data_IF_592036250994
#
_entry.id   IF_592036250994
#
_cell.length_a   1.000
_cell.length_b   1.000
_cell.length_c   1.000
_cell.angle_alpha   90.00
_cell.angle_beta   90.00
_cell.angle_gamma   90.00
#
_symmetry.space_group_name_H-M   'P 1'
#
loop_
_entity.id
_entity.type
_entity.pdbx_description
1 polymer ?
#
# COMPACT_ATOMS: atom_id res chain seq x y z
N UNK A 1 18.90 7.50 2.93
CA UNK A 1 17.27 8.24 2.36
C UNK A 1 16.66 7.48 1.23
N UNK A 2 15.17 7.55 1.84
CA UNK A 2 14.84 7.14 0.94
C UNK A 2 14.19 8.02 0.32
N UNK A 3 14.00 8.00 -1.84
CA UNK A 3 13.94 8.60 -2.28
C UNK A 3 11.95 8.60 -2.43
N UNK A 4 11.39 9.54 -2.35
CA UNK A 4 10.06 9.32 -2.69
C UNK A 4 9.07 9.76 -4.25
N UNK A 5 10.11 9.90 -4.54
CA UNK A 5 10.10 10.88 -5.86
C UNK A 5 10.85 9.99 -7.02
N UNK A 6 10.36 9.80 -8.06
CA UNK A 6 10.45 9.64 -8.91
C UNK A 6 9.93 9.90 -10.31
N UNK A 7 10.67 10.81 -10.75
CA UNK A 7 9.94 11.44 -12.25
C UNK A 7 9.48 11.10 -13.29
N UNK A 8 10.10 9.56 -13.48
CA UNK A 8 9.73 9.04 -14.55
C UNK A 8 8.47 8.12 -14.67
N UNK A 9 7.96 7.99 -13.07
CA UNK A 9 7.29 7.19 -12.55
C UNK A 9 5.98 7.95 -12.28
N UNK A 10 5.78 8.99 -11.86
CA UNK A 10 5.27 10.00 -11.36
C UNK A 10 3.91 9.98 -12.43
N UNK A 11 3.80 10.22 -13.67
CA UNK A 11 2.92 10.20 -14.42
C UNK A 11 2.10 9.16 -14.63
N UNK A 12 2.38 8.23 -14.60
CA UNK A 12 2.41 6.56 -14.28
C UNK A 12 1.34 6.61 -13.17
N UNK A 13 1.80 7.15 -12.07
CA UNK A 13 1.05 6.99 -10.60
C UNK A 13 -0.12 8.21 -10.50
N UNK A 14 0.34 9.23 -11.30
CA UNK A 14 -1.24 10.01 -11.76
C UNK A 14 -2.49 8.76 -12.56
N UNK A 15 -2.14 8.58 -13.55
CA UNK A 15 -3.53 7.96 -14.14
C UNK A 15 -3.25 6.75 -13.61
N UNK A 16 -3.00 6.27 -12.56
CA UNK A 16 -3.27 4.71 -11.68
C UNK A 16 -4.33 5.65 -10.40
N UNK A 17 -4.09 6.89 -10.00
CA UNK A 17 -4.98 7.37 -9.20
C UNK A 17 -6.48 8.00 -9.77
N UNK A 18 -6.31 7.96 -11.21
CA UNK A 18 -7.66 8.58 -11.44
C UNK A 18 -8.56 7.15 -12.23
N UNK A 19 -7.72 6.31 -11.92
CA UNK A 19 -8.61 4.75 -12.67
C UNK A 19 -8.43 3.78 -11.59
N UNK A 20 -8.82 3.80 -10.52
CA UNK A 20 -8.69 3.28 -9.40
C UNK A 20 -9.52 2.34 -9.50
N UNK A 21 -9.14 1.28 -9.22
CA UNK A 21 -10.12 -0.43 -9.19
C UNK A 21 -11.82 -0.16 -7.77
N UNK A 22 -12.51 -0.82 -8.02
CA UNK A 22 -13.55 -1.32 -7.14
C UNK A 22 -12.99 -1.05 -5.87
N UNK A 23 -12.16 -2.17 -5.61
CA UNK A 23 -12.00 -2.75 -3.96
C UNK A 23 -11.12 -1.50 -3.93
N UNK A 24 -10.12 -0.71 -4.15
CA UNK A 24 -9.01 0.32 -3.99
C UNK A 24 -10.05 1.87 -3.51
N UNK A 25 -10.97 1.95 -4.63
CA UNK A 25 -12.18 2.44 -4.23
C UNK A 25 -12.83 2.51 -2.89
N UNK A 26 -13.02 1.14 -2.88
CA UNK A 26 -14.22 1.46 -1.26
C UNK A 26 -13.13 1.18 -0.32
N UNK A 27 -11.61 0.79 -0.34
CA UNK A 27 -11.09 0.75 0.97
C UNK A 27 -10.61 2.44 1.51
N UNK A 28 -10.34 3.13 0.05
CA UNK A 28 -10.10 4.26 0.12
C UNK A 28 -11.31 5.48 0.63
N UNK A 29 -12.32 5.69 -0.41
CA UNK A 29 -13.42 6.66 0.44
C UNK A 29 -14.41 5.84 1.59
N UNK A 30 -14.23 4.95 1.85
CA UNK A 30 -15.21 4.55 3.01
C UNK A 30 -14.13 4.24 4.28
N UNK A 31 -13.16 4.10 3.53
CA UNK A 31 -12.38 3.93 5.53
C UNK A 31 -11.19 4.63 5.72
N UNK A 32 -9.94 4.78 4.30
CA UNK A 32 -8.77 5.53 4.59
C UNK A 32 -8.83 6.93 4.28
N UNK A 33 -9.39 7.31 3.44
CA UNK A 33 -9.67 8.76 2.88
C UNK A 33 -9.69 9.92 4.44
N UNK A 34 -10.29 9.44 5.34
CA UNK A 34 -10.66 9.70 6.50
C UNK A 34 -10.50 9.19 7.58
N UNK A 35 -9.34 8.35 7.66
CA UNK A 35 -8.53 7.89 8.72
C UNK A 35 -8.28 8.80 9.21
N UNK A 36 -7.80 8.81 11.21
CA UNK A 36 -6.49 10.15 11.61
C UNK A 36 -5.70 10.23 11.54
N UNK A 37 -4.86 8.95 10.85
CA UNK A 37 -3.56 8.80 10.52
C UNK A 37 -3.51 8.71 9.03
N UNK A 38 -2.74 9.75 8.25
CA UNK A 38 -2.80 10.04 7.12
C UNK A 38 -2.14 8.78 6.02
N UNK A 39 -2.77 8.69 5.07
CA UNK A 39 -2.53 7.34 3.87
C UNK A 39 -3.05 8.03 2.86
N UNK A 40 -1.65 8.24 1.81
CA UNK A 40 -1.70 8.61 0.20
C UNK A 40 -2.29 7.31 -0.24
N UNK A 41 -2.86 7.84 -1.68
CA UNK A 41 -2.71 6.85 -2.81
C UNK A 41 -1.85 6.82 -4.01
N UNK A 42 -1.65 5.65 -4.35
CA UNK A 42 -0.18 5.25 -5.40
C UNK A 42 0.53 6.79 -5.45
N UNK A 43 1.15 6.04 -3.94
CA UNK A 43 2.82 6.76 -3.49
C UNK A 43 3.78 6.72 -4.50
N UNK A 44 4.40 7.16 -5.12
CA UNK A 44 6.01 6.76 -5.57
C UNK A 44 6.66 6.62 -4.67
N UNK A 45 7.49 5.87 -4.53
CA UNK A 45 8.44 5.66 -3.46
C UNK A 45 9.93 4.74 -4.26
N UNK A 46 11.08 5.77 -4.54
CA UNK A 46 11.98 4.97 -5.68
C UNK A 46 11.28 4.58 -6.37
N UNK A 47 11.59 3.82 -7.16
CA UNK A 47 11.35 3.20 -8.34
C UNK A 47 9.58 2.38 -8.86
N UNK A 48 8.89 2.19 -7.37
CA UNK A 48 7.78 1.92 -7.51
C UNK A 48 6.83 2.70 -6.41
N UNK A 49 5.67 2.38 -7.08
CA UNK A 49 4.76 2.47 -7.00
C UNK A 49 3.43 1.87 -5.57
N UNK A 50 3.68 2.06 -4.42
CA UNK A 50 2.50 1.88 -3.23
C UNK A 50 0.88 2.06 -3.12
N UNK A 51 0.07 0.97 -3.53
CA UNK A 51 -1.21 1.21 -3.45
C UNK A 51 -1.79 2.26 -2.56
N UNK A 52 -1.06 1.68 -1.23
CA UNK A 52 -1.77 2.86 -0.45
C UNK A 52 -0.20 3.00 0.91
N UNK A 53 -0.10 4.38 1.14
CA UNK A 53 1.06 4.39 1.82
C UNK A 53 1.07 5.24 3.22
N UNK A 54 1.10 5.07 4.34
CA UNK A 54 1.09 5.65 5.32
C UNK A 54 2.92 6.37 5.98
N UNK A 55 3.20 7.10 6.17
CA UNK A 55 4.81 7.47 6.14
C UNK A 55 4.41 7.95 7.81
N UNK A 56 4.10 8.25 8.25
CA UNK A 56 3.89 8.04 9.68
C UNK A 56 4.01 6.71 10.42
N UNK A 57 3.40 5.83 10.30
CA UNK A 57 3.52 4.12 10.65
C UNK A 57 4.53 3.03 9.18
N UNK A 58 4.82 4.26 8.50
CA UNK A 58 5.65 3.21 7.67
C UNK A 58 5.21 2.27 7.28
N UNK A 59 4.06 2.36 6.76
CA UNK A 59 3.12 1.06 6.52
C UNK A 59 2.92 1.43 4.73
N UNK A 60 2.96 0.55 4.08
CA UNK A 60 2.18 -0.08 2.70
C UNK A 60 0.92 -1.11 2.78
N UNK A 61 -0.04 -0.90 2.30
CA UNK A 61 -1.15 -1.40 1.81
C UNK A 61 -1.44 -2.08 0.57
N UNK A 62 -1.02 -3.30 -0.06
CA UNK A 62 -1.36 -3.49 -1.41
C UNK A 62 -2.65 -4.38 -1.15
N UNK A 63 -3.58 -4.00 -2.10
CA UNK A 63 -4.54 -5.06 -2.72
C UNK A 63 -4.03 -5.65 -3.73
N UNK A 64 -4.54 -6.91 -3.20
CA UNK A 64 -3.65 -8.13 -4.33
C UNK A 64 -4.85 -8.70 -5.51
N UNK A 65 -5.21 -8.86 -6.44
CA UNK A 65 -6.07 -9.42 -7.58
C UNK A 65 -6.00 -10.63 -7.61
N UNK A 66 -6.68 -11.83 -7.91
CA UNK A 66 -5.92 -12.99 -8.32
C UNK A 66 -5.31 -13.14 -9.70
N UNK A 67 -3.97 -12.90 -9.50
CA UNK A 67 -2.76 -12.64 -10.39
C UNK A 67 -1.96 -14.20 -10.30
N UNK A 68 -1.74 -14.86 -11.39
CA UNK A 68 -0.76 -15.49 -11.55
C UNK A 68 0.66 -14.85 -11.58
N UNK A 69 1.19 -15.19 -10.27
CA UNK A 69 2.76 -14.93 -10.36
C UNK A 69 3.82 -15.90 -11.11
N UNK A 70 4.16 -15.12 -11.96
CA UNK A 70 5.22 -15.71 -13.11
C UNK A 70 6.63 -15.45 -12.01
N UNK A 71 7.92 -16.79 -12.12
CA UNK A 71 8.99 -16.43 -11.82
C UNK A 71 9.45 -15.05 -11.18
N UNK A 72 9.47 -14.60 -12.80
CA UNK A 72 10.29 -13.66 -12.82
C UNK A 72 9.05 -11.98 -11.91
N UNK A 73 7.82 -12.26 -12.24
CA UNK A 73 7.23 -11.64 -11.02
C UNK A 73 7.43 -11.33 -9.64
N UNK A 74 7.92 -13.08 -8.68
CA UNK A 74 7.97 -13.31 -8.19
C UNK A 74 9.39 -12.83 -7.71
N UNK A 75 10.27 -12.72 -8.34
CA UNK A 75 11.63 -11.84 -8.15
C UNK A 75 11.79 -10.23 -8.08
N UNK A 76 10.63 -9.61 -9.19
CA UNK A 76 10.67 -8.55 -8.69
C UNK A 76 9.94 -7.72 -7.31
N UNK A 77 8.48 -8.88 -7.23
CA UNK A 77 8.12 -8.74 -5.93
C UNK A 77 9.31 -8.91 -4.63
N UNK A 78 10.16 -9.89 -4.58
CA UNK A 78 11.13 -9.99 -3.35
C UNK A 78 11.88 -8.99 -3.84
N UNK A 79 12.90 -8.36 -4.91
CA UNK A 79 13.18 -7.43 -4.71
C UNK A 79 12.59 -5.56 -3.96
N UNK A 80 11.42 -5.35 -4.50
CA UNK A 80 10.46 -4.29 -4.24
C UNK A 80 10.78 -4.49 -2.54
N UNK A 81 10.18 -5.47 -1.80
CA UNK A 81 10.27 -5.97 -0.69
C UNK A 81 11.52 -5.68 0.45
N UNK A 82 12.42 -6.27 -0.18
CA UNK A 82 13.71 -6.24 0.38
C UNK A 82 13.99 -4.64 0.26
N UNK A 83 13.99 -3.93 -0.97
CA UNK A 83 13.98 -2.30 -1.07
C UNK A 83 13.36 -1.45 -0.03
N UNK A 84 11.86 -1.97 0.40
CA UNK A 84 11.07 -1.24 1.15
C UNK A 84 11.49 -1.27 2.72
N UNK A 85 11.60 -2.28 3.01
CA UNK A 85 11.97 -3.05 4.58
C UNK A 85 13.91 -2.67 4.56
N UNK A 86 14.55 -2.53 3.52
CA UNK A 86 15.89 -1.44 4.47
C UNK A 86 15.33 -0.73 4.56
N UNK A 87 14.49 0.54 4.04
CA UNK A 87 14.12 2.06 5.08
C UNK A 87 12.96 1.52 6.35
N UNK A 88 13.27 0.71 6.65
CA UNK A 88 12.15 0.50 7.41
C UNK A 88 10.51 0.20 7.48
N UNK A 89 10.08 0.15 6.03
CA UNK A 89 8.61 -0.10 5.69
C UNK A 89 8.17 -1.08 5.84
N UNK A 90 6.84 -1.34 6.16
CA UNK A 90 6.09 -2.78 6.08
C UNK A 90 5.29 -2.60 5.22
N UNK A 91 5.11 -3.83 4.72
CA UNK A 91 4.08 -4.32 3.16
C UNK A 91 3.20 -5.69 3.77
N UNK A 92 1.91 -4.62 3.80
CA UNK A 92 0.70 -6.06 4.09
C UNK A 92 0.10 -5.99 2.32
N UNK A 93 -0.23 -7.18 2.58
CA UNK A 93 -1.18 -7.49 1.24
C UNK A 93 -2.52 -8.01 1.36
N UNK A 94 -3.29 -7.51 1.31
CA UNK A 94 -5.27 -7.88 1.55
C UNK A 94 -5.36 -7.99 0.17
N UNK A 95 -6.07 -9.02 -0.13
CA UNK A 95 -6.84 -9.94 -1.29
C UNK A 95 -8.21 -8.98 -1.24
N UNK A 96 -8.36 -8.72 -2.95
CA UNK A 96 -9.44 -8.43 -3.53
C UNK A 96 -10.69 -9.17 -2.86
N UNK A 97 -10.45 -9.86 -2.19
CA UNK A 97 -11.62 -11.20 -1.78
C UNK A 97 -12.37 -10.70 -0.46
N UNK A 98 -10.98 -10.13 -0.01
CA UNK A 98 -11.61 -9.69 2.14
C UNK A 98 -11.81 -8.57 1.70
N UNK A 99 -11.57 -7.60 0.71
CA UNK A 99 -12.29 -6.09 0.57
C UNK A 99 -14.04 -6.75 0.56
N UNK A 100 -14.45 -7.58 -0.38
CA UNK A 100 -15.71 -7.98 -0.48
C UNK A 100 -16.28 -8.49 0.65
N UNK A 101 -15.62 -8.99 1.06
CA UNK A 101 -16.33 -10.17 2.27
C UNK A 101 -15.94 -10.31 3.15
N UNK A 102 -14.71 -9.37 4.05
CA UNK A 102 -14.96 -8.95 5.37
C UNK A 102 -14.42 -7.53 5.54
N UNK A 103 -14.86 -6.67 4.57
CA UNK A 103 -14.52 -5.05 4.72
C UNK A 103 -14.33 -4.51 6.16
N UNK A 104 -14.66 -4.49 6.67
CA UNK A 104 -15.00 -4.12 8.38
C UNK A 104 -13.78 -4.88 9.03
N UNK A 105 -13.45 -6.37 9.13
CA UNK A 105 -12.29 -6.60 9.73
C UNK A 105 -11.25 -6.39 9.12
N UNK A 106 -11.25 -6.17 7.79
CA UNK A 106 -10.13 -5.63 6.97
C UNK A 106 -9.26 -4.38 7.36
N UNK A 107 -10.54 -3.19 7.63
CA UNK A 107 -10.36 -2.00 8.56
C UNK A 107 -9.86 -1.81 9.79
N UNK A 108 -10.53 -3.08 10.83
CA UNK A 108 -9.70 -3.54 12.25
C UNK A 108 -8.56 -3.95 11.71
N UNK A 109 -8.15 -4.51 10.91
CA UNK A 109 -6.58 -5.31 11.03
C UNK A 109 -5.70 -3.89 10.55
N UNK A 110 -6.20 -3.43 10.10
CA UNK A 110 -5.38 -1.79 9.16
C UNK A 110 -5.47 -1.21 10.42
N UNK A 111 -6.21 -1.02 11.22
CA UNK A 111 -5.79 0.17 12.33
C UNK A 111 -5.26 -0.43 13.39
N UNK A 112 -5.35 -2.34 13.56
CA UNK A 112 -4.49 -2.25 14.61
C UNK A 112 -2.84 -2.08 14.21
N UNK A 113 -2.52 -2.54 12.96
CA UNK A 113 -1.44 -2.10 12.35
C UNK A 113 -0.50 -0.93 12.69
N UNK A 114 -1.37 0.08 12.34
CA UNK A 114 -1.26 1.32 11.99
C UNK A 114 -0.67 1.33 13.78
N UNK A 115 -1.57 1.02 14.64
CA UNK A 115 -1.59 1.54 15.83
C UNK A 115 -0.29 1.11 16.60
N UNK A 116 -0.12 -0.15 16.14
CA UNK A 116 1.32 -1.09 16.65
C UNK A 116 2.28 -0.47 16.19
N UNK A 117 2.49 -0.01 14.76
CA UNK A 117 3.84 0.62 14.36
C UNK A 117 4.13 1.40 14.76
N UNK A 118 3.15 2.78 14.84
CA UNK A 118 3.04 3.74 16.01
C UNK A 118 3.73 3.98 17.25
N UNK A 119 3.27 2.33 18.40
CA UNK A 119 3.97 2.24 19.27
C UNK A 119 5.49 1.99 19.35
N UNK A 120 5.91 0.80 18.11
CA UNK A 120 7.06 0.67 18.12
C UNK A 120 7.82 2.51 17.98
N UNK A 121 7.52 3.17 16.65
CA UNK A 121 8.24 3.91 16.41
C UNK A 121 8.71 4.88 17.03
N UNK A 122 8.17 5.37 18.24
CA UNK A 122 7.90 6.15 19.10
C UNK A 122 9.18 5.65 20.87
#
# INVERSE_FOLDING_TARGET
MLRKHNKSIVPTAKILRKNMTKEESHLWYDFLRTYPVRFSRQKVLGKYIADFYCAEAKLIIELDGSGHYTDDGRQYDEERTAFLQAYGITVIRITNREIHQNFWGVCEYIEQLVKQSLSQLR
#
